data_IF_481677441197
#
_entry.id   IF_481677441197
#
_cell.length_a   1.000
_cell.length_b   1.000
_cell.length_c   1.000
_cell.angle_alpha   90.00
_cell.angle_beta   90.00
_cell.angle_gamma   90.00
#
_symmetry.space_group_name_H-M   'P 1'
#
loop_
_entity.id
_entity.type
_entity.pdbx_description
1 polymer ?
#
# COMPACT_ATOMS: atom_id res chain seq x y z
N UNK A 1 -10.81 -7.32 -20.65
CA UNK A 1 -11.33 -6.29 -19.30
C UNK A 1 -9.46 -6.34 -18.36
N UNK A 2 -9.18 -4.87 -18.71
CA UNK A 2 -7.57 -5.24 -17.91
C UNK A 2 -8.01 -4.89 -16.32
N UNK A 3 -7.75 -6.18 -15.57
CA UNK A 3 -7.67 -5.56 -13.95
C UNK A 3 -6.85 -4.78 -13.61
N UNK A 4 -7.35 -3.84 -13.33
CA UNK A 4 -6.84 -2.90 -12.50
C UNK A 4 -6.31 -3.41 -11.04
N UNK A 5 -5.11 -2.94 -10.71
CA UNK A 5 -4.49 -3.48 -9.18
C UNK A 5 -5.44 -2.23 -8.29
N UNK A 6 -5.93 -2.89 -7.36
CA UNK A 6 -6.71 -2.55 -6.02
C UNK A 6 -5.55 -2.36 -5.05
N UNK A 7 -5.10 -1.11 -4.58
CA UNK A 7 -4.10 -1.03 -3.69
C UNK A 7 -4.28 -0.26 -2.54
N UNK A 8 -4.23 -0.97 -1.08
CA UNK A 8 -4.23 -0.29 0.18
C UNK A 8 -2.99 -0.50 0.73
N UNK A 9 -2.94 0.69 1.37
CA UNK A 9 -1.55 0.75 2.34
C UNK A 9 -2.14 1.04 3.68
N UNK A 10 -1.57 0.34 4.90
CA UNK A 10 -1.78 0.57 5.95
C UNK A 10 -0.69 1.04 6.82
N UNK A 11 -0.52 2.39 7.54
CA UNK A 11 0.19 2.89 8.46
C UNK A 11 0.42 3.02 9.93
N UNK A 12 1.09 1.80 10.57
CA UNK A 12 1.19 1.26 11.94
C UNK A 12 2.30 2.20 12.60
N UNK A 13 1.85 1.97 13.84
CA UNK A 13 3.19 2.24 14.77
C UNK A 13 3.83 0.96 14.77
N UNK A 14 5.39 1.48 15.13
CA UNK A 14 6.29 0.13 15.20
C UNK A 14 7.42 0.77 16.23
N UNK A 15 7.87 -0.48 16.83
CA UNK A 15 8.58 0.06 17.73
C UNK A 15 10.05 1.26 17.47
N UNK A 16 10.43 0.85 15.74
CA UNK A 16 11.74 1.60 15.62
C UNK A 16 11.09 2.57 14.61
N UNK A 17 9.87 3.28 14.44
CA UNK A 17 9.48 4.20 13.39
C UNK A 17 8.01 3.87 13.12
N UNK A 18 7.72 3.95 11.97
CA UNK A 18 6.34 3.76 11.49
C UNK A 18 6.02 2.29 9.89
N UNK A 19 5.33 1.53 10.76
CA UNK A 19 5.41 0.22 9.57
C UNK A 19 4.78 0.67 8.62
N UNK A 20 5.20 0.85 7.75
CA UNK A 20 3.80 1.01 6.16
C UNK A 20 3.73 -0.42 5.85
N UNK A 21 2.48 -1.18 5.50
CA UNK A 21 2.33 -2.09 4.60
C UNK A 21 1.31 -2.01 3.49
N UNK A 22 1.71 -1.91 2.52
CA UNK A 22 1.27 -2.20 0.86
C UNK A 22 0.38 -3.21 0.90
N UNK A 23 -0.67 -3.69 0.25
CA UNK A 23 -1.31 -4.79 -0.30
C UNK A 23 -1.81 -4.33 -1.45
N UNK A 24 -1.77 -5.13 -2.71
CA UNK A 24 -2.39 -5.02 -3.83
C UNK A 24 -3.02 -6.40 -4.23
N UNK A 25 -4.21 -6.08 -4.85
CA UNK A 25 -4.86 -7.21 -5.46
C UNK A 25 -5.61 -6.71 -6.57
N UNK A 26 -5.69 -7.97 -7.86
CA UNK A 26 -6.01 -7.76 -8.58
C UNK A 26 -6.90 -9.06 -8.97
N UNK A 27 -7.68 -8.87 -10.09
CA UNK A 27 -8.57 -10.38 -10.68
C UNK A 27 -8.49 -10.63 -11.88
N UNK A 28 -7.52 -11.34 -12.26
CA UNK A 28 -7.12 -11.80 -13.82
C UNK A 28 -7.84 -12.65 -13.94
N UNK A 29 -8.72 -13.30 -14.88
CA UNK A 29 -9.31 -14.49 -15.80
C UNK A 29 -10.03 -15.32 -14.71
N UNK A 30 -10.03 -14.56 -13.49
CA UNK A 30 -11.17 -15.03 -12.60
C UNK A 30 -10.17 -15.73 -11.57
N UNK A 31 -9.26 -15.64 -11.60
CA UNK A 31 -7.88 -16.14 -10.61
C UNK A 31 -7.37 -13.92 -9.77
N UNK A 32 -7.22 -14.40 -8.36
CA UNK A 32 -7.37 -13.42 -7.41
C UNK A 32 -5.65 -13.27 -7.68
N UNK A 33 -4.71 -12.10 -7.98
CA UNK A 33 -3.41 -12.25 -7.85
C UNK A 33 -3.33 -11.01 -6.80
N UNK A 34 -2.25 -11.44 -6.10
CA UNK A 34 -1.94 -10.44 -4.70
C UNK A 34 -0.49 -10.25 -4.26
N UNK A 35 -0.31 -9.28 -4.62
CA UNK A 35 1.66 -8.60 -4.15
C UNK A 35 1.25 -7.66 -2.58
N UNK A 36 2.39 -7.86 -1.53
CA UNK A 36 2.79 -7.20 -0.76
C UNK A 36 3.82 -6.64 -0.53
N UNK A 37 3.52 -5.87 0.07
CA UNK A 37 5.27 -5.15 0.50
C UNK A 37 5.34 -4.32 2.18
N UNK A 38 6.34 -4.50 3.15
CA UNK A 38 6.28 -4.17 3.78
C UNK A 38 7.68 -3.58 4.03
N UNK A 39 7.61 -2.18 5.14
CA UNK A 39 8.96 -1.48 5.49
C UNK A 39 8.55 -0.48 6.58
N UNK A 40 9.72 -0.47 7.51
CA UNK A 40 9.64 0.49 8.55
C UNK A 40 10.07 1.81 7.68
N UNK A 41 9.26 3.11 7.93
CA UNK A 41 9.87 4.15 7.43
C UNK A 41 9.64 5.44 8.81
N UNK A 42 10.59 6.23 8.28
CA UNK A 42 10.83 7.31 9.58
C UNK A 42 9.35 8.44 9.53
N UNK A 43 8.95 8.47 8.40
CA UNK A 43 7.98 9.96 8.49
C UNK A 43 6.96 9.48 7.75
N UNK A 44 5.59 9.74 8.08
CA UNK A 44 4.07 9.56 7.13
C UNK A 44 4.21 10.30 5.91
N UNK A 45 4.92 11.12 5.70
CA UNK A 45 5.44 11.54 4.27
C UNK A 45 6.53 10.78 3.67
N UNK A 46 6.97 9.91 3.79
CA UNK A 46 7.55 8.97 3.16
C UNK A 46 7.16 7.97 2.95
N UNK A 47 5.81 7.53 3.92
CA UNK A 47 5.06 6.28 3.90
C UNK A 47 4.06 6.55 2.29
N UNK A 48 3.87 7.90 2.45
CA UNK A 48 2.95 8.43 0.37
C UNK A 48 3.74 8.45 -0.54
N UNK A 49 5.17 8.64 -0.40
CA UNK A 49 6.34 8.32 -1.20
C UNK A 49 6.67 7.14 -1.45
N UNK A 50 6.43 6.29 -0.84
CA UNK A 50 6.71 4.61 -0.86
C UNK A 50 5.10 4.62 -2.04
N UNK A 51 3.88 4.43 -1.52
CA UNK A 51 2.65 4.23 -1.33
C UNK A 51 2.43 4.54 -3.09
N UNK A 52 2.89 6.05 -3.39
CA UNK A 52 2.69 6.28 -4.71
C UNK A 52 3.67 5.56 -5.65
N UNK A 53 4.97 5.70 -5.04
CA UNK A 53 6.06 4.47 -6.51
C UNK A 53 5.71 3.05 -6.63
N UNK A 54 4.95 2.19 -5.44
CA UNK A 54 4.46 1.47 -5.56
C UNK A 54 3.31 0.78 -6.41
N UNK A 55 2.40 2.09 -6.44
CA UNK A 55 1.35 2.54 -7.19
C UNK A 55 1.24 2.19 -9.03
N UNK A 56 2.60 3.28 -9.09
CA UNK A 56 3.35 3.40 -10.11
C UNK A 56 3.84 2.44 -11.11
N UNK A 57 4.48 1.48 -9.92
CA UNK A 57 5.07 -0.05 -10.54
C UNK A 57 4.11 -0.92 -11.07
N UNK A 58 3.03 -0.43 -10.58
CA UNK A 58 1.80 -1.93 -10.50
C UNK A 58 0.93 -0.59 -12.03
N UNK A 59 1.19 0.32 -11.85
CA UNK A 59 0.38 1.04 -12.97
C UNK A 59 -1.05 1.64 -12.87
N UNK A 60 -0.87 1.41 -11.58
CA UNK A 60 -2.22 2.57 -11.01
C UNK A 60 -1.91 3.81 -10.12
N UNK A 61 -2.61 4.59 -10.69
CA UNK A 61 -3.00 5.71 -10.42
C UNK A 61 -3.70 6.29 -8.86
N UNK A 62 -4.47 5.68 -8.29
CA UNK A 62 -5.35 5.73 -7.50
C UNK A 62 -4.65 4.53 -5.81
N UNK A 63 -4.50 4.68 -5.02
CA UNK A 63 -4.46 4.40 -3.60
C UNK A 63 -5.09 4.95 -2.34
N UNK A 64 -5.67 3.77 -1.79
CA UNK A 64 -5.86 3.87 -0.03
C UNK A 64 -4.68 4.07 0.78
N UNK A 65 -4.44 4.79 1.74
CA UNK A 65 -3.58 4.86 2.46
C UNK A 65 -4.66 5.22 3.83
N UNK A 66 -4.45 4.32 4.62
CA UNK A 66 -5.23 4.48 5.65
C UNK A 66 -4.24 4.52 7.15
N UNK A 67 -3.87 5.18 7.70
CA UNK A 67 -3.74 6.00 9.03
C UNK A 67 -4.22 5.03 9.83
N UNK A 68 -3.32 4.08 10.76
CA UNK A 68 -4.50 3.45 11.63
C UNK A 68 -3.82 4.44 13.00
N UNK A 69 -2.60 5.18 13.18
CA UNK A 69 -2.58 5.53 14.53
C UNK A 69 -3.16 6.91 14.63
N UNK A 70 -4.33 7.72 13.80
CA UNK A 70 -5.23 8.51 13.82
C UNK A 70 -6.61 7.98 14.61
N UNK A 71 -6.94 6.77 14.32
CA UNK A 71 -7.69 5.64 15.45
C UNK A 71 -7.85 5.47 16.58
N UNK A 72 -6.89 5.70 17.29
CA UNK A 72 -6.10 4.65 17.90
C UNK A 72 -6.25 6.16 19.17
#
# INVERSE_FOLDING_TARGET
MSATWQIQAILDDATDGLRLVMHATREVDGETQQTSDTMIVDHPAEARLECSRFAKVLGVEDYALVDRRDAA
#
